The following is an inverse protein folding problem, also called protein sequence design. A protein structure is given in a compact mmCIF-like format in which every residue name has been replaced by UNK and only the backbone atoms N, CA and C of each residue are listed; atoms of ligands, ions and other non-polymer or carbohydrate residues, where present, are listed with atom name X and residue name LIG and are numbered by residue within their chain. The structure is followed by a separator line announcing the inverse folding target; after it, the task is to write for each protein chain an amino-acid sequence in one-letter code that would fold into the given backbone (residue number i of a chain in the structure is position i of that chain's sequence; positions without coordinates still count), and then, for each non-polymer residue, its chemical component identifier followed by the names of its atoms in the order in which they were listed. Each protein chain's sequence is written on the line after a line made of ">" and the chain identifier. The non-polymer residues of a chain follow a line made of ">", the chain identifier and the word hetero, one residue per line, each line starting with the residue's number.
data_IF_852778323269
#
_entry.id   IF_852778323269
#
_cell.length_a   1.000
_cell.length_b   1.000
_cell.length_c   1.000
_cell.angle_alpha   90.00
_cell.angle_beta   90.00
_cell.angle_gamma   90.00
#
_symmetry.space_group_name_H-M   'P 1'
#
loop_
_entity.id
_entity.type
_entity.pdbx_description
1 polymer ?
#
# COMPACT_ATOMS: atom_id res chain seq x y z
N UNK A 1 4.68 -30.99 8.43
CA UNK A 1 4.66 -29.69 9.88
C UNK A 1 3.35 -29.25 9.86
N UNK A 2 2.46 -30.02 10.86
CA UNK A 2 0.61 -29.63 10.31
C UNK A 2 0.19 -28.33 10.40
N UNK A 3 -0.51 -27.97 9.91
CA UNK A 3 -1.10 -26.59 9.52
C UNK A 3 -2.01 -26.15 11.15
N UNK A 4 -2.14 -27.16 12.45
CA UNK A 4 -2.34 -26.43 13.44
C UNK A 4 -1.02 -26.05 14.13
N UNK A 5 0.46 -26.41 14.22
CA UNK A 5 1.40 -25.80 14.50
C UNK A 5 1.83 -24.41 14.17
N UNK A 6 1.26 -23.97 12.86
CA UNK A 6 1.76 -22.85 12.01
C UNK A 6 0.27 -21.79 12.38
N UNK A 7 -0.61 -22.16 12.40
CA UNK A 7 -1.52 -21.57 13.87
C UNK A 7 -1.09 -21.19 15.06
N UNK A 8 -0.73 -21.39 15.86
CA UNK A 8 -0.31 -21.40 17.18
C UNK A 8 0.80 -20.53 17.44
N UNK A 9 1.58 -20.88 16.41
CA UNK A 9 3.16 -19.62 16.53
C UNK A 9 2.97 -18.53 16.21
N UNK A 10 1.42 -18.48 15.21
CA UNK A 10 1.38 -16.90 15.03
C UNK A 10 0.33 -16.29 15.85
N UNK A 11 -0.36 -17.11 16.09
CA UNK A 11 -1.37 -16.68 17.80
C UNK A 11 0.17 -15.57 19.36
N UNK A 12 1.04 -17.05 19.39
CA UNK A 12 2.06 -16.34 20.24
C UNK A 12 2.50 -15.38 20.08
N UNK A 13 3.38 -15.00 18.51
CA UNK A 13 3.61 -14.04 17.75
C UNK A 13 2.50 -12.65 18.13
N UNK A 14 1.51 -12.98 17.28
CA UNK A 14 0.91 -11.76 17.95
C UNK A 14 0.28 -10.82 18.72
N UNK A 15 0.56 -11.98 20.05
CA UNK A 15 0.16 -11.96 21.60
C UNK A 15 1.80 -11.17 22.41
N UNK A 16 2.52 -11.11 21.49
CA UNK A 16 4.08 -10.46 21.92
C UNK A 16 4.33 -9.12 21.45
N UNK A 17 3.93 -9.18 19.67
CA UNK A 17 3.88 -7.96 18.78
C UNK A 17 2.77 -7.00 19.46
N UNK A 18 1.54 -7.32 19.95
CA UNK A 18 1.03 -6.24 20.67
C UNK A 18 1.12 -5.99 22.12
N UNK A 19 2.25 -6.55 22.78
CA UNK A 19 2.40 -5.52 24.11
C UNK A 19 3.98 -5.57 23.77
N UNK A 20 5.19 -5.31 23.47
CA UNK A 20 5.99 -5.08 23.17
C UNK A 20 6.48 -4.14 21.88
N UNK A 21 7.07 -3.05 21.89
CA UNK A 21 7.38 -1.83 20.97
C UNK A 21 7.73 -2.43 19.68
N UNK A 22 7.06 -2.53 18.52
CA UNK A 22 7.60 -2.87 17.37
C UNK A 22 9.02 -2.49 16.86
N UNK A 23 9.68 -1.56 17.36
CA UNK A 23 10.63 -0.69 16.92
C UNK A 23 11.88 -2.28 17.55
N UNK A 24 11.21 -1.83 18.88
CA UNK A 24 12.42 -3.04 19.84
C UNK A 24 12.32 -4.64 19.57
N UNK A 25 10.78 -4.95 18.64
CA UNK A 25 11.03 -6.47 18.37
C UNK A 25 11.31 -6.40 16.63
N UNK A 26 11.40 -5.53 15.79
CA UNK A 26 12.51 -5.63 14.59
C UNK A 26 13.66 -5.51 15.17
N UNK A 27 14.58 -4.83 15.75
CA UNK A 27 15.65 -4.39 16.06
C UNK A 27 16.32 -6.37 16.85
N UNK A 28 15.25 -6.55 17.58
CA UNK A 28 15.68 -7.98 17.76
C UNK A 28 15.58 -8.95 17.03
N UNK A 29 14.48 -8.48 15.88
CA UNK A 29 14.56 -9.57 14.81
C UNK A 29 15.75 -9.92 14.03
N UNK A 30 15.92 -8.37 13.78
CA UNK A 30 17.31 -8.05 12.93
C UNK A 30 18.55 -8.69 13.27
N UNK A 31 18.73 -8.88 14.56
CA UNK A 31 20.23 -9.03 15.38
C UNK A 31 19.87 -10.96 15.52
N UNK A 32 18.59 -11.09 15.57
CA UNK A 32 18.56 -12.75 15.29
C UNK A 32 18.37 -13.55 13.95
N UNK A 33 18.48 -12.33 13.13
CA UNK A 33 18.53 -12.99 11.76
C UNK A 33 19.82 -13.26 11.05
N UNK A 34 20.31 -14.54 10.96
CA UNK A 34 21.76 -15.13 10.40
C UNK A 34 21.87 -14.52 9.50
N UNK A 35 22.96 -14.64 8.67
CA UNK A 35 23.46 -13.44 7.46
C UNK A 35 23.09 -14.73 6.19
N UNK A 36 22.23 -15.72 6.20
CA UNK A 36 21.91 -16.85 5.60
C UNK A 36 20.75 -16.21 4.74
N UNK A 37 20.60 -15.53 3.28
CA UNK A 37 19.50 -15.72 2.31
C UNK A 37 18.48 -16.63 2.26
N UNK A 38 17.33 -16.18 2.89
CA UNK A 38 16.06 -17.10 2.62
C UNK A 38 16.21 -17.61 1.31
N UNK A 39 15.96 -18.57 1.01
CA UNK A 39 15.74 -19.74 -0.55
C UNK A 39 14.63 -18.58 -1.01
N UNK A 40 13.92 -18.61 -0.99
CA UNK A 40 12.36 -18.05 -1.61
C UNK A 40 12.60 -16.57 -1.94
N UNK A 41 13.48 -15.99 -1.54
CA UNK A 41 13.99 -14.68 -2.03
C UNK A 41 15.11 -13.91 -3.05
N UNK A 42 15.50 -15.71 -3.25
CA UNK A 42 16.80 -15.09 -4.42
C UNK A 42 16.49 -14.50 -5.59
N UNK A 43 15.47 -15.01 -5.83
CA UNK A 43 15.52 -14.47 -7.27
C UNK A 43 15.02 -13.01 -7.60
N UNK A 44 13.76 -12.94 -6.46
CA UNK A 44 13.49 -11.12 -6.36
C UNK A 44 14.61 -10.46 -5.64
N UNK A 45 15.15 -11.00 -4.41
CA UNK A 45 16.85 -10.23 -4.55
C UNK A 45 17.78 -9.73 -5.79
N UNK A 46 17.94 -10.96 -6.61
CA UNK A 46 19.16 -10.58 -8.12
C UNK A 46 18.33 -9.59 -8.46
N UNK A 47 17.02 -9.72 -8.79
CA UNK A 47 16.16 -8.69 -9.37
C UNK A 47 16.25 -6.96 -9.02
N UNK A 48 15.74 -7.17 -7.79
CA UNK A 48 15.89 -6.06 -7.00
C UNK A 48 17.38 -5.34 -7.02
N UNK A 49 18.56 -6.01 -6.70
CA UNK A 49 19.85 -5.87 -6.99
C UNK A 49 20.55 -5.17 -8.59
N UNK A 50 19.97 -5.69 -9.27
CA UNK A 50 20.18 -5.30 -10.60
C UNK A 50 19.14 -4.14 -10.79
N UNK A 51 18.08 -4.40 -10.66
CA UNK A 51 17.48 -2.71 -11.06
C UNK A 51 18.18 -1.51 -10.04
N UNK A 52 18.94 -1.84 -8.56
CA UNK A 52 19.25 -1.14 -7.82
C UNK A 52 20.64 -0.05 -8.85
N UNK A 53 21.49 -1.36 -8.95
CA UNK A 53 22.84 -1.09 -9.31
C UNK A 53 22.62 -0.55 -10.89
N UNK A 54 21.36 -0.49 -11.83
CA UNK A 54 21.35 -0.12 -12.95
C UNK A 54 20.58 1.23 -13.03
N UNK A 55 19.73 1.53 -11.76
CA UNK A 55 19.60 2.96 -11.17
C UNK A 55 20.55 3.96 -10.69
N UNK A 56 20.83 3.10 -9.41
CA UNK A 56 21.43 3.90 -8.09
C UNK A 56 23.34 3.95 -8.33
N UNK A 57 23.91 3.25 -9.28
CA UNK A 57 25.25 2.66 -9.28
C UNK A 57 25.09 1.24 -7.96
N UNK A 58 26.58 0.85 -7.59
CA UNK A 58 26.77 0.27 -6.48
C UNK A 58 26.26 0.54 -5.12
N UNK A 59 26.01 -0.56 -4.59
CA UNK A 59 25.51 -0.50 -3.15
C UNK A 59 24.64 -1.99 -2.82
N UNK A 60 24.85 -1.90 -1.48
CA UNK A 60 24.33 -2.89 -0.87
C UNK A 60 22.49 -3.03 -0.33
N UNK A 61 22.21 -4.26 -0.68
CA UNK A 61 20.58 -4.14 -0.65
C UNK A 61 20.44 -5.63 0.21
N UNK A 62 20.05 -5.33 0.92
CA UNK A 62 19.24 -6.17 2.08
C UNK A 62 17.47 -6.61 2.09
N UNK A 63 17.32 -7.19 0.74
CA UNK A 63 16.51 -7.02 0.30
C UNK A 63 15.36 -8.34 0.90
N UNK A 64 15.73 -9.24 1.82
CA UNK A 64 15.01 -10.08 2.35
C UNK A 64 15.09 -9.58 3.86
N UNK A 65 15.79 -9.14 3.97
CA UNK A 65 15.30 -7.80 5.49
C UNK A 65 14.54 -7.21 5.26
N UNK A 66 14.22 -6.49 4.21
CA UNK A 66 13.54 -4.87 3.66
C UNK A 66 11.52 -6.03 3.59
N UNK A 67 11.98 -7.34 3.09
CA UNK A 67 10.54 -8.37 2.75
C UNK A 67 9.69 -8.62 4.02
N UNK A 68 10.75 -9.16 4.79
CA UNK A 68 10.66 -9.13 6.32
C UNK A 68 9.93 -8.27 7.40
N UNK A 69 10.77 -7.20 7.15
CA UNK A 69 10.51 -5.85 8.01
C UNK A 69 8.82 -5.31 8.03
N UNK A 70 8.93 -5.79 6.12
CA UNK A 70 7.25 -5.49 5.47
C UNK A 70 6.26 -6.01 6.63
N UNK A 71 6.75 -7.67 6.43
CA UNK A 71 5.59 -8.71 7.07
C UNK A 71 5.33 -8.18 8.26
N UNK A 72 6.20 -7.56 9.00
CA UNK A 72 6.42 -7.67 10.36
C UNK A 72 5.53 -6.51 10.98
N UNK A 73 5.74 -5.35 10.22
CA UNK A 73 4.96 -4.08 10.31
C UNK A 73 3.82 -4.73 9.85
N UNK A 74 3.23 -5.14 8.99
CA UNK A 74 2.33 -5.34 8.44
C UNK A 74 1.20 -6.46 9.64
N UNK A 75 1.78 -7.21 10.01
CA UNK A 75 1.25 -8.28 11.13
C UNK A 75 1.26 -7.11 12.42
N UNK A 76 2.06 -6.37 12.74
CA UNK A 76 1.72 -5.33 13.66
C UNK A 76 1.02 -4.79 13.37
N UNK A 77 0.43 -3.91 12.42
CA UNK A 77 -0.89 -3.13 12.59
C UNK A 77 -1.91 -3.81 12.10
N UNK A 78 -2.11 -4.97 11.89
CA UNK A 78 -3.35 -5.43 11.11
C UNK A 78 -3.77 -6.87 12.30
N UNK A 79 -2.69 -7.30 12.68
CA UNK A 79 -3.25 -8.46 13.76
C UNK A 79 -2.96 -8.39 15.04
N UNK A 80 -1.69 -7.50 15.17
CA UNK A 80 -1.72 -7.14 16.69
C UNK A 80 -2.23 -6.03 17.22
N UNK A 81 -2.38 -5.16 15.92
CA UNK A 81 -2.65 -3.73 16.43
C UNK A 81 -2.08 -3.33 17.98
N UNK A 82 -0.29 -3.01 17.33
CA UNK A 82 0.33 -2.68 17.77
C UNK A 82 0.38 -1.18 18.73
N UNK A 83 0.17 -0.62 19.69
CA UNK A 83 -0.19 0.66 19.60
C UNK A 83 0.87 1.41 19.55
N UNK A 84 1.91 1.58 19.32
CA UNK A 84 3.09 2.37 19.34
C UNK A 84 3.03 2.25 17.88
N UNK A 85 2.65 1.07 17.00
CA UNK A 85 2.91 1.31 15.60
C UNK A 85 1.35 2.32 15.11
N UNK A 86 0.12 1.96 15.78
CA UNK A 86 -0.91 2.85 15.30
C UNK A 86 -1.03 3.98 15.82
N UNK A 87 -0.05 4.41 16.95
CA UNK A 87 -0.19 6.24 17.19
C UNK A 87 0.79 6.62 16.17
N UNK A 88 1.54 5.83 15.76
CA UNK A 88 2.85 6.09 14.75
C UNK A 88 2.09 6.48 13.18
N UNK A 89 1.12 5.67 13.05
CA UNK A 89 -0.16 5.40 11.87
C UNK A 89 -0.75 7.01 11.58
N UNK A 90 -1.38 7.12 12.96
CA UNK A 90 -2.26 7.97 13.21
C UNK A 90 -1.51 9.60 13.27
N UNK A 91 -0.14 9.51 13.50
CA UNK A 91 0.17 10.47 13.48
C UNK A 91 0.40 11.31 12.01
N UNK A 92 0.92 9.72 11.52
CA UNK A 92 1.25 10.11 9.37
C UNK A 92 0.11 10.70 9.04
N UNK A 93 -0.95 10.11 9.45
CA UNK A 93 -2.71 10.42 9.01
C UNK A 93 -2.74 11.81 9.11
N UNK A 94 -2.75 12.40 10.58
CA UNK A 94 -2.33 13.76 10.62
C UNK A 94 -1.44 14.88 9.87
N UNK A 95 -0.69 14.01 9.82
CA UNK A 95 0.44 15.10 8.73
C UNK A 95 -0.07 14.72 7.83
N UNK A 96 -0.81 14.20 7.04
CA UNK A 96 -1.29 14.17 5.64
C UNK A 96 -2.37 14.99 5.41
N UNK A 97 -3.39 14.99 6.63
CA UNK A 97 -4.44 15.82 6.72
C UNK A 97 -4.45 17.27 6.98
N UNK A 98 -2.96 17.51 7.16
CA UNK A 98 -2.88 19.25 7.31
C UNK A 98 -3.01 19.22 5.36
N UNK A 99 -2.78 18.74 4.65
CA UNK A 99 -2.80 18.47 3.17
C UNK A 99 -4.05 18.62 2.64
N UNK A 100 -4.62 17.80 2.86
CA UNK A 100 -6.39 16.65 2.26
C UNK A 100 -7.51 17.52 3.43
N UNK A 101 -7.51 17.65 4.15
CA UNK A 101 -8.73 18.17 4.82
C UNK A 101 -8.49 19.98 4.19
N UNK A 102 -7.90 20.73 3.73
CA UNK A 102 -8.22 21.97 3.14
C UNK A 102 -8.48 21.99 1.56
N UNK A 103 -8.22 20.71 0.94
CA UNK A 103 -8.92 20.53 -0.18
C UNK A 103 -10.36 20.25 -0.36
N UNK A 104 -10.28 19.41 0.66
CA UNK A 104 -12.19 19.21 0.81
C UNK A 104 -12.79 19.96 0.93
N UNK A 105 -12.41 21.27 2.38
CA UNK A 105 -12.63 22.18 2.26
C UNK A 105 -13.40 23.58 1.22
N UNK A 106 -12.15 23.04 0.32
CA UNK A 106 -12.27 24.64 -0.87
C UNK A 106 -13.32 24.00 -1.57
N UNK A 107 -13.83 22.60 -1.60
CA UNK A 107 -14.44 21.81 -2.39
C UNK A 107 -13.94 21.01 -3.62
N UNK A 108 -12.21 20.66 -3.13
CA UNK A 108 -11.94 19.68 -4.28
C UNK A 108 -11.62 18.65 -3.55
N UNK A 109 -12.51 17.43 -4.61
CA UNK A 109 -11.98 15.88 -4.53
C UNK A 109 -10.73 15.64 -4.42
N UNK A 110 -9.99 15.11 -3.59
CA UNK A 110 -8.82 14.03 -3.35
C UNK A 110 -8.56 12.46 -3.67
N UNK A 111 -7.58 12.29 -4.59
CA UNK A 111 -6.93 11.21 -4.84
C UNK A 111 -5.72 10.97 -4.46
N UNK A 112 -5.82 9.95 -3.42
CA UNK A 112 -4.41 9.62 -2.80
C UNK A 112 -3.73 8.44 -3.20
N UNK A 113 -2.53 9.41 -3.90
CA UNK A 113 -1.57 8.31 -4.35
C UNK A 113 -0.06 7.73 -4.00
N UNK A 114 -0.33 6.93 -2.76
CA UNK A 114 0.98 5.91 -2.33
C UNK A 114 2.17 5.46 -2.95
N UNK A 115 2.88 5.82 -2.26
CA UNK A 115 4.22 4.89 -3.31
C UNK A 115 4.34 3.82 -2.24
N UNK A 116 4.55 2.55 -3.16
CA UNK A 116 5.42 1.44 -2.43
C UNK A 116 6.62 1.03 -1.45
N UNK A 117 6.58 1.75 -0.93
CA UNK A 117 7.89 2.19 -0.10
C UNK A 117 8.37 1.41 1.16
N UNK A 118 7.61 1.30 1.95
CA UNK A 118 7.82 0.46 3.15
C UNK A 118 6.63 -0.17 3.26
N UNK A 119 5.01 -0.08 3.08
CA UNK A 119 4.50 -1.05 2.70
C UNK A 119 2.95 -0.61 2.21
N UNK A 120 2.40 -0.88 1.57
CA UNK A 120 1.04 -0.78 0.42
C UNK A 120 -0.10 -0.60 1.92
N UNK A 121 -0.07 -1.55 2.92
CA UNK A 121 -0.92 -1.94 4.04
C UNK A 121 -0.59 -0.60 4.85
N UNK A 122 0.03 -0.42 5.59
CA UNK A 122 0.08 1.08 6.32
C UNK A 122 0.07 2.34 5.26
N UNK A 123 0.35 2.36 4.06
CA UNK A 123 0.05 3.25 3.69
C UNK A 123 -1.18 3.67 3.25
N UNK A 124 -2.23 2.28 2.91
CA UNK A 124 -3.48 2.72 2.93
C UNK A 124 -4.18 2.87 3.96
N UNK A 125 -4.00 2.51 5.45
CA UNK A 125 -4.04 2.87 6.68
C UNK A 125 -3.79 4.12 7.08
N UNK A 126 -2.72 4.56 6.29
CA UNK A 126 -2.60 6.43 7.13
C UNK A 126 -3.91 7.02 5.47
N UNK A 127 -3.64 6.99 4.73
CA UNK A 127 -4.86 7.35 3.59
C UNK A 127 -6.20 7.15 3.97
N UNK A 128 -6.85 6.13 4.81
CA UNK A 128 -7.92 6.05 5.02
C UNK A 128 -8.10 6.47 6.91
N UNK A 129 -7.37 7.40 7.27
CA UNK A 129 -7.38 7.58 8.27
C UNK A 129 -7.32 9.53 7.99
N UNK A 130 -7.00 9.96 6.72
CA UNK A 130 -7.44 11.10 6.53
C UNK A 130 -8.69 11.74 6.75
N UNK A 131 -9.41 12.92 6.60
CA UNK A 131 -10.45 13.35 6.07
C UNK A 131 -11.21 13.25 4.69
N UNK A 132 -11.90 12.45 4.94
CA UNK A 132 -13.39 12.59 5.20
C UNK A 132 -13.51 11.04 6.65
N UNK A 133 -12.22 10.32 6.33
CA UNK A 133 -12.14 9.19 7.58
C UNK A 133 -12.58 7.87 6.39
N UNK A 134 -13.02 7.48 5.31
CA UNK A 134 -13.71 7.02 4.32
C UNK A 134 -12.41 6.62 3.43
N UNK A 135 -12.30 5.15 2.49
CA UNK A 135 -11.39 5.49 1.18
C UNK A 135 -11.79 4.25 0.75
N UNK A 136 -11.95 4.38 -0.55
CA UNK A 136 -11.86 2.87 -1.68
C UNK A 136 -10.31 3.00 -2.27
N UNK A 137 -9.95 1.99 -2.15
CA UNK A 137 -8.10 0.97 -2.68
C UNK A 137 -9.00 0.39 -3.88
N UNK A 138 -8.55 1.47 -5.33
CA UNK A 138 -8.21 0.88 -6.50
C UNK A 138 -7.12 -0.38 -6.35
N UNK A 139 -7.18 -1.85 -6.70
CA UNK A 139 -6.47 -2.53 -6.74
C UNK A 139 -6.50 -3.26 -7.84
N UNK A 140 -5.70 -3.87 -8.21
CA UNK A 140 -5.22 -4.99 -9.18
C UNK A 140 -5.01 -6.55 -8.75
N UNK A 141 -5.65 -6.64 -7.46
CA UNK A 141 -5.63 -7.97 -7.17
C UNK A 141 -6.99 -8.61 -6.57
N UNK A 142 -7.69 -9.62 -6.31
CA UNK A 142 -8.32 -10.18 -5.85
C UNK A 142 -9.30 -9.56 -3.87
N UNK A 143 -10.35 -8.94 -4.46
CA UNK A 143 -10.88 -7.72 -3.67
C UNK A 143 -10.39 -8.84 -2.21
N UNK A 144 -11.20 -9.97 -2.39
CA UNK A 144 -11.55 -10.94 -1.17
C UNK A 144 -10.08 -10.97 -0.84
N UNK A 145 -9.16 -11.20 -1.01
CA UNK A 145 -7.65 -11.71 -0.60
C UNK A 145 -7.37 -9.96 0.36
N UNK A 146 -7.37 -9.04 -0.13
CA UNK A 146 -7.69 -8.26 0.76
C UNK A 146 -8.28 -7.42 1.64
N UNK A 147 -9.52 -7.54 1.41
CA UNK A 147 -10.64 -7.77 2.73
C UNK A 147 -10.33 -8.39 3.63
N UNK A 148 -9.61 -9.97 3.61
CA UNK A 148 -9.46 -10.54 4.58
C UNK A 148 -8.27 -10.31 5.33
N UNK A 149 -7.27 -9.58 4.74
CA UNK A 149 -5.92 -8.72 5.52
C UNK A 149 -6.02 -7.49 6.40
N UNK A 150 -7.82 -7.44 5.82
CA UNK A 150 -8.13 -6.06 6.62
C UNK A 150 -8.72 -6.20 8.07
N UNK A 151 -8.27 -5.57 8.87
CA UNK A 151 -8.35 -6.21 10.43
C UNK A 151 -9.96 -5.54 10.84
N UNK A 152 -10.16 -6.74 11.62
CA UNK A 152 -11.90 -6.43 11.81
C UNK A 152 -12.52 -5.25 11.95
N UNK A 153 -13.80 -5.29 11.59
CA UNK A 153 -14.88 -4.11 12.71
C UNK A 153 -14.14 -2.62 12.30
N UNK A 154 -13.71 -1.78 12.60
CA UNK A 154 -13.26 -0.80 12.44
C UNK A 154 -12.47 -0.02 11.16
N UNK A 155 -11.77 -0.60 10.33
CA UNK A 155 -10.83 -0.49 9.04
C UNK A 155 -11.97 -1.03 8.02
N UNK A 156 -13.02 -2.21 8.48
CA UNK A 156 -13.84 -2.31 7.04
C UNK A 156 -14.95 -1.45 6.98
N UNK A 157 -15.17 0.09 8.34
CA UNK A 157 -16.44 0.46 7.87
C UNK A 157 -15.97 1.86 7.40
N UNK A 158 -14.26 2.12 7.41
CA UNK A 158 -13.42 2.82 6.41
C UNK A 158 -12.48 2.93 5.33
N UNK A 159 -12.76 1.46 4.41
CA UNK A 159 -11.74 0.75 3.63
C UNK A 159 -12.53 0.36 2.78
N UNK A 160 -13.06 0.15 1.74
CA UNK A 160 -13.52 -0.51 0.61
C UNK A 160 -12.48 -0.72 -0.45
N UNK A 161 -12.34 -1.99 -1.05
CA UNK A 161 -11.94 -2.68 -2.37
C UNK A 161 -12.56 -2.14 -4.03
N UNK A 162 -12.20 -1.69 -4.80
CA UNK A 162 -12.44 -2.50 -6.28
C UNK A 162 -11.47 -2.85 -6.69
N UNK A 163 -11.44 -3.42 -7.89
CA UNK A 163 -10.59 -4.33 -8.35
C UNK A 163 -10.77 -4.32 -9.45
N UNK A 164 -9.73 -3.80 -10.48
CA UNK A 164 -9.77 -3.54 -11.78
C UNK A 164 -9.84 -5.04 -12.78
N UNK A 165 -9.88 -6.49 -11.95
CA UNK A 165 -10.11 -7.33 -12.36
C UNK A 165 -11.48 -8.14 -12.42
N UNK A 166 -12.32 -7.47 -11.36
CA UNK A 166 -13.74 -8.14 -11.37
C UNK A 166 -14.27 -7.79 -12.77
N UNK A 167 -15.74 -8.62 -12.46
CA UNK A 167 -16.79 -8.14 -13.78
C UNK A 167 -16.95 -7.03 -14.36
N UNK A 168 -16.77 -6.37 -15.26
CA UNK A 168 -16.73 -5.06 -15.86
C UNK A 168 -17.92 -4.68 -15.64
N UNK A 169 -19.43 -4.71 -15.08
CA UNK A 169 -20.60 -4.65 -14.63
C UNK A 169 -20.11 -4.29 -12.92
N UNK A 170 -19.36 -4.60 -12.07
CA UNK A 170 -19.25 -4.95 -11.18
C UNK A 170 -18.38 -3.49 -10.68
N UNK A 171 -17.25 -3.93 -11.83
CA UNK A 171 -16.38 -2.56 -11.70
C UNK A 171 -17.00 -1.36 -12.31
N UNK A 172 -17.82 -1.12 -12.96
CA UNK A 172 -18.58 -0.12 -13.26
C UNK A 172 -19.54 0.51 -12.41
N UNK A 173 -20.17 -0.24 -12.04
CA UNK A 173 -21.11 0.29 -10.38
C UNK A 173 -20.25 0.60 -10.02
N UNK A 174 -19.63 -0.34 -9.30
CA UNK A 174 -18.87 0.03 -7.73
C UNK A 174 -17.52 1.59 -7.96
N UNK A 175 -17.20 1.38 -8.85
CA UNK A 175 -16.31 2.83 -9.33
C UNK A 175 -17.22 3.80 -9.95
N UNK A 176 -18.19 3.99 -10.36
CA UNK A 176 -19.39 4.80 -10.19
C UNK A 176 -19.98 5.83 -8.77
N UNK A 177 -20.01 4.43 -8.19
CA UNK A 177 -20.85 5.11 -6.65
C UNK A 177 -19.37 5.80 -6.29
N UNK A 178 -18.16 4.60 -6.19
CA UNK A 178 -17.04 5.81 -5.36
C UNK A 178 -16.20 6.50 -6.21
N UNK A 179 -16.59 7.22 -7.22
CA UNK A 179 -16.92 8.26 -8.07
C UNK A 179 -17.31 9.32 -7.53
N UNK A 180 -18.83 9.08 -7.35
CA UNK A 180 -19.64 9.99 -6.55
C UNK A 180 -19.18 10.27 -5.19
N UNK A 181 -19.22 9.42 -4.43
CA UNK A 181 -19.03 9.96 -3.05
C UNK A 181 -17.90 10.84 -2.60
N UNK A 182 -16.62 10.14 -3.80
CA UNK A 182 -15.74 11.16 -3.88
C UNK A 182 -15.90 12.60 -4.43
N UNK A 183 -16.87 12.77 -5.26
CA UNK A 183 -16.92 14.17 -5.75
C UNK A 183 -17.70 14.91 -4.57
N UNK A 184 -18.83 13.96 -4.11
CA UNK A 184 -19.31 14.71 -2.60
C UNK A 184 -18.95 15.14 -1.31
N UNK A 185 -17.09 14.82 -1.62
CA UNK A 185 -16.63 14.25 -0.24
C UNK A 185 -16.60 13.63 1.03
N UNK A 186 -17.16 12.74 0.80
CA UNK A 186 -17.90 11.71 1.31
C UNK A 186 -16.64 10.84 1.50
N UNK A 187 -15.56 10.20 0.43
CA UNK A 187 -14.71 9.52 0.46
C UNK A 187 -13.58 9.76 -0.32
N UNK A 188 -12.40 9.29 0.02
CA UNK A 188 -10.81 9.78 -0.65
C UNK A 188 -10.72 8.09 -1.96
N UNK A 189 -10.27 8.35 -2.53
CA UNK A 189 -9.47 7.23 -3.85
C UNK A 189 -8.40 6.83 -3.20
N UNK A 190 -7.81 6.09 -2.73
CA UNK A 190 -6.50 5.64 -3.18
C UNK A 190 -6.32 4.90 -4.54
N UNK A 191 -4.87 4.98 -5.23
CA UNK A 191 -4.73 4.33 -6.33
C UNK A 191 -2.84 4.49 -6.08
N UNK A 192 -2.29 3.13 -6.38
CA UNK A 192 -1.02 3.44 -6.07
C UNK A 192 -0.26 3.65 -7.68
N UNK A 193 0.58 4.63 -7.45
CA UNK A 193 0.82 4.82 -9.08
C UNK A 193 2.07 4.17 -9.08
N UNK A 194 2.40 3.65 -8.65
CA UNK A 194 3.78 3.43 -8.88
C UNK A 194 4.25 1.87 -9.11
N UNK A 195 2.84 1.23 -9.58
CA UNK A 195 2.74 -0.34 -10.74
C UNK A 195 3.19 0.16 -11.55
N UNK A 196 4.10 -0.91 -12.45
CA UNK A 196 3.92 -0.68 -13.94
C UNK A 196 3.02 -1.44 -14.41
N UNK A 197 2.21 -1.05 -15.61
CA UNK A 197 1.28 -2.04 -16.24
C UNK A 197 1.40 -3.40 -16.61
N UNK A 198 2.46 -3.49 -17.44
CA UNK A 198 3.17 -4.84 -17.15
C UNK A 198 2.59 -5.88 -16.27
N UNK A 199 2.71 -5.90 -14.84
CA UNK A 199 2.14 -6.24 -14.17
C UNK A 199 0.68 -6.80 -13.47
N UNK A 200 -0.19 -5.60 -14.50
CA UNK A 200 -1.68 -5.28 -13.96
C UNK A 200 -2.51 -5.85 -15.40
N UNK A 201 -1.94 -5.67 -16.53
CA UNK A 201 -2.57 -5.34 -17.66
C UNK A 201 -2.60 -7.38 -18.22
N UNK A 202 -3.35 -7.84 -18.64
CA UNK A 202 -3.70 -9.34 -19.39
C UNK A 202 -2.94 -9.67 -20.78
N UNK A 203 -2.99 -8.08 -21.37
CA UNK A 203 -2.84 -7.82 -22.51
C UNK A 203 -2.30 -6.33 -23.15
N UNK A 204 -1.11 -7.06 -23.84
CA UNK A 204 -0.45 -5.67 -24.32
C UNK A 204 -1.31 -4.98 -25.35
N UNK A 205 -2.54 -5.14 -25.25
CA UNK A 205 -3.62 -4.35 -26.36
C UNK A 205 -3.75 -3.13 -26.25
N UNK A 206 -3.43 -3.21 -24.64
CA UNK A 206 -4.43 -1.92 -23.81
C UNK A 206 -3.15 -0.24 -23.92
N UNK A 207 -3.03 0.17 -25.07
CA UNK A 207 -1.75 1.68 -25.45
C UNK A 207 -2.51 2.27 -24.78
N UNK A 208 -4.19 2.50 -24.16
CA UNK A 208 -4.85 3.67 -23.80
C UNK A 208 -4.33 3.65 -22.21
N UNK A 209 -3.93 2.38 -21.65
CA UNK A 209 -3.95 2.83 -20.22
C UNK A 209 -2.20 2.65 -19.76
N UNK A 210 -1.58 2.59 -20.72
CA UNK A 210 -0.08 3.33 -20.49
C UNK A 210 0.16 4.65 -20.77
N UNK A 211 0.97 5.12 -19.98
CA UNK A 211 1.04 6.87 -20.39
C UNK A 211 3.32 6.78 -20.47
N UNK A 212 3.76 7.00 -21.51
CA UNK A 212 5.15 7.00 -21.90
C UNK A 212 5.51 8.02 -20.90
N UNK A 213 6.05 8.12 -20.30
CA UNK A 213 7.31 8.94 -19.35
C UNK A 213 9.19 8.31 -19.64
N UNK A 214 9.55 9.10 -18.64
CA UNK A 214 11.05 8.72 -18.42
C UNK A 214 10.88 8.98 -17.17
N UNK A 215 12.04 7.39 -16.98
CA UNK A 215 11.82 7.83 -14.97
C UNK A 215 13.63 7.43 -15.24
N UNK A 216 14.46 8.05 -14.33
CA UNK A 216 15.88 8.19 -14.58
C UNK A 216 16.62 8.57 -15.00
N UNK A 217 15.86 8.88 -16.85
CA UNK A 217 16.52 9.49 -18.12
C UNK A 217 16.23 7.81 -19.10
N UNK A 218 15.64 7.21 -18.49
CA UNK A 218 15.22 6.04 -19.48
C UNK A 218 13.74 5.91 -19.89
N UNK A 219 13.53 5.01 -20.50
CA UNK A 219 12.17 5.17 -21.37
C UNK A 219 11.65 4.06 -20.19
N UNK A 220 9.89 4.71 -19.52
CA UNK A 220 9.11 3.59 -18.40
C UNK A 220 8.19 4.41 -19.26
N UNK A 221 6.68 3.44 -18.51
CA UNK A 221 5.58 3.20 -18.75
C UNK A 221 4.69 3.13 -17.39
N UNK A 222 4.07 4.28 -17.05
CA UNK A 222 2.95 4.23 -16.13
C UNK A 222 1.98 4.17 -16.44
N UNK A 223 0.64 3.68 -15.45
CA UNK A 223 -0.73 3.46 -15.55
C UNK A 223 -1.22 5.05 -15.60
N UNK A 224 -2.03 5.10 -16.81
CA UNK A 224 -2.95 6.73 -17.34
C UNK A 224 -3.96 6.37 -16.17
N UNK A 225 -4.37 5.70 -15.43
CA UNK A 225 -5.51 5.50 -14.20
C UNK A 225 -5.89 6.94 -13.22
N UNK A 226 -4.74 7.12 -12.68
CA UNK A 226 -4.43 7.92 -11.67
C UNK A 226 -4.94 9.51 -12.86
N UNK A 227 -4.45 9.45 -13.59
CA UNK A 227 -4.54 10.74 -15.06
C UNK A 227 -5.80 10.92 -15.22
N UNK A 228 -6.60 9.79 -15.64
CA UNK A 228 -7.95 9.57 -15.81
C UNK A 228 -8.96 10.51 -14.75
N UNK A 229 -8.91 9.38 -13.81
CA UNK A 229 -9.56 9.35 -12.49
C UNK A 229 -9.50 11.27 -12.17
N UNK A 230 -8.21 11.80 -12.34
CA UNK A 230 -7.84 13.32 -11.76
C UNK A 230 -8.97 14.10 -12.69
N UNK A 231 -8.88 13.47 -14.25
CA UNK A 231 -9.37 14.71 -14.72
C UNK A 231 -10.98 14.40 -14.44
N UNK A 232 -11.91 13.26 -14.93
CA UNK A 232 -12.67 13.01 -14.53
C UNK A 232 -13.44 13.59 -13.33
N UNK A 233 -12.86 13.49 -12.22
CA UNK A 233 -13.26 13.80 -11.14
C UNK A 233 -12.64 15.47 -10.64
N UNK A 234 -12.08 15.89 -11.68
CA UNK A 234 -11.27 16.87 -11.39
C UNK A 234 -10.58 17.40 -10.21
N UNK A 235 -10.43 16.34 -9.40
CA UNK A 235 -9.57 16.09 -8.42
C UNK A 235 -8.01 16.44 -8.14
N UNK A 236 -7.68 16.79 -7.09
CA UNK A 236 -6.31 16.92 -6.80
C UNK A 236 -5.69 15.68 -6.39
N UNK A 237 -4.45 15.07 -7.08
CA UNK A 237 -3.91 14.43 -6.53
C UNK A 237 -2.98 14.48 -5.39
N UNK A 238 -2.86 14.40 -4.37
CA UNK A 238 -1.95 13.89 -3.46
C UNK A 238 -1.00 12.73 -3.42
N UNK A 239 0.38 12.79 -3.50
CA UNK A 239 1.30 12.09 -3.71
C UNK A 239 1.92 11.67 -2.29
N UNK A 240 2.32 10.82 -1.46
CA UNK A 240 2.68 10.52 -0.19
C UNK A 240 3.52 9.24 -0.36
N UNK A 241 4.45 9.17 0.46
CA UNK A 241 5.60 7.79 0.45
C UNK A 241 5.71 8.00 2.23
N UNK A 242 5.38 6.66 2.72
CA UNK A 242 5.87 6.03 4.04
C UNK A 242 8.08 5.67 4.21
N UNK A 243 8.42 6.39 5.05
CA UNK A 243 9.92 6.07 5.21
C UNK A 243 9.68 5.62 6.81
N UNK A 244 10.50 4.76 6.72
CA UNK A 244 11.31 4.12 7.99
C UNK A 244 11.99 5.00 8.74
N UNK A 245 12.25 5.62 9.54
CA UNK A 245 13.53 6.34 10.66
C UNK A 245 13.87 5.13 11.63
N UNK A 246 15.63 5.41 11.05
CA UNK A 246 16.30 4.21 12.17
C UNK A 246 16.72 4.50 13.52
#
# INVERSE_FOLDING_TARGET
>A
LSAAGAGMGNRLTCALLRRVDYRLWLAVRRRLRGSRPQRRFRHRHAVALANRQSLLGEGKLDFAWLMQRRQWLDMAAVSARNAALMSHLAHCSAQLDQVVEPLHRAGVPVLLAPMHTVSDVLATLVGAGVYPGRATVIVSGDVQAFARRSPEDEWRQRLDYCSIHDDPRHIAGTLSQTMLEAAEHRRNIILFPDITPDYTLHSNQDVAAKLACHLFGRPAHLHSGIVRLSRALRAQVVFYSLYFDR
#
